data_IF_867546935124
#
_entry.id   IF_867546935124
#
_cell.length_a   1.000
_cell.length_b   1.000
_cell.length_c   1.000
_cell.angle_alpha   90.00
_cell.angle_beta   90.00
_cell.angle_gamma   90.00
#
_symmetry.space_group_name_H-M   'P 1'
#
loop_
_entity.id
_entity.type
_entity.pdbx_description
1 polymer ?
#
# COMPACT_ATOMS: atom_id res chain seq x y z
N UNK A 1 37.29 -9.47 -37.60
CA UNK A 1 36.45 -10.32 -37.67
C UNK A 1 36.55 -10.83 -36.07
N UNK A 2 37.85 -11.36 -35.83
CA UNK A 2 38.11 -11.60 -33.69
C UNK A 2 37.66 -11.18 -32.99
N UNK A 3 37.81 -9.60 -33.17
CA UNK A 3 37.31 -8.51 -31.94
C UNK A 3 36.13 -8.64 -31.61
N UNK A 4 34.66 -9.14 -33.05
CA UNK A 4 33.39 -9.43 -32.53
C UNK A 4 33.03 -10.11 -31.69
N UNK A 5 33.73 -11.21 -32.26
CA UNK A 5 33.30 -12.59 -31.51
C UNK A 5 33.65 -12.77 -29.67
N UNK A 6 35.21 -12.15 -29.46
CA UNK A 6 35.56 -11.89 -28.38
C UNK A 6 34.67 -11.13 -27.56
N UNK A 7 34.33 -10.01 -27.74
CA UNK A 7 33.15 -9.71 -27.42
C UNK A 7 31.86 -10.29 -26.55
N UNK A 8 30.88 -10.82 -27.49
CA UNK A 8 30.27 -11.58 -27.51
C UNK A 8 30.34 -12.70 -26.88
N UNK A 9 31.34 -13.28 -26.88
CA UNK A 9 32.01 -14.57 -25.35
C UNK A 9 32.17 -14.08 -24.19
N UNK A 10 33.15 -12.97 -23.97
CA UNK A 10 32.76 -12.31 -22.83
C UNK A 10 31.41 -11.89 -21.91
N UNK A 11 30.88 -11.20 -23.03
CA UNK A 11 29.09 -11.04 -22.80
C UNK A 11 28.50 -12.33 -22.14
N UNK A 12 28.34 -13.21 -22.68
CA UNK A 12 27.83 -14.51 -22.24
C UNK A 12 27.84 -15.25 -21.29
N UNK A 13 30.00 -14.83 -20.98
CA UNK A 13 30.59 -15.49 -19.93
C UNK A 13 30.01 -14.57 -18.43
N UNK A 14 29.77 -13.53 -18.90
CA UNK A 14 29.95 -12.47 -17.78
C UNK A 14 28.02 -12.74 -17.59
N UNK A 15 27.01 -12.99 -18.41
CA UNK A 15 25.55 -13.29 -18.04
C UNK A 15 25.28 -14.75 -17.44
N UNK A 16 26.22 -15.93 -17.71
CA UNK A 16 26.12 -17.12 -17.24
C UNK A 16 26.53 -16.95 -15.86
N UNK A 17 27.79 -16.30 -15.69
CA UNK A 17 28.53 -15.50 -14.18
C UNK A 17 27.28 -15.34 -13.11
N UNK A 18 26.43 -14.19 -13.68
CA UNK A 18 25.25 -13.46 -12.96
C UNK A 18 24.10 -14.36 -12.39
N UNK A 19 24.35 -15.55 -13.47
CA UNK A 19 23.31 -16.39 -13.48
C UNK A 19 23.45 -17.55 -12.18
N UNK A 20 24.48 -17.63 -11.63
CA UNK A 20 24.99 -18.74 -10.78
C UNK A 20 25.19 -17.82 -9.57
N UNK A 21 25.18 -16.85 -9.07
CA UNK A 21 25.46 -15.99 -8.73
C UNK A 21 23.90 -16.42 -7.54
N UNK A 22 23.83 -16.04 -5.87
CA UNK A 22 22.92 -16.10 -5.37
C UNK A 22 21.76 -14.59 -5.55
N UNK A 23 20.40 -15.05 -5.49
CA UNK A 23 19.58 -14.23 -5.59
C UNK A 23 19.22 -13.89 -4.34
N UNK A 24 18.80 -12.54 -4.35
CA UNK A 24 17.93 -11.91 -3.12
C UNK A 24 16.89 -12.57 -2.82
N UNK A 25 15.77 -12.62 -4.33
CA UNK A 25 14.53 -13.17 -3.89
C UNK A 25 14.54 -14.84 -4.17
N UNK A 26 13.53 -14.90 -4.11
CA UNK A 26 13.47 -16.83 -4.34
C UNK A 26 11.49 -16.36 -4.38
N UNK A 27 11.36 -16.22 -5.79
CA UNK A 27 9.99 -15.78 -6.43
C UNK A 27 9.07 -17.37 -6.37
N UNK A 28 7.98 -17.34 -6.44
CA UNK A 28 6.75 -18.39 -7.31
C UNK A 28 6.45 -17.91 -9.13
N UNK A 29 5.91 -18.92 -9.89
CA UNK A 29 5.55 -18.39 -10.84
C UNK A 29 4.19 -17.74 -10.62
N UNK A 30 3.70 -16.81 -11.42
CA UNK A 30 2.43 -16.12 -11.62
C UNK A 30 1.89 -15.61 -12.74
N UNK A 31 0.69 -16.21 -12.93
CA UNK A 31 0.04 -15.84 -14.52
C UNK A 31 -1.30 -15.33 -14.25
N UNK A 32 -1.34 -13.79 -15.02
CA UNK A 32 -2.44 -13.51 -14.54
C UNK A 32 -3.43 -14.03 -15.59
N UNK A 33 -4.51 -14.37 -14.95
CA UNK A 33 -4.93 -15.23 -16.47
C UNK A 33 -5.82 -14.62 -17.45
N UNK A 34 -6.10 -13.19 -17.33
CA UNK A 34 -6.69 -12.38 -18.23
C UNK A 34 -5.69 -11.42 -18.79
N UNK A 35 -5.79 -10.63 -19.88
CA UNK A 35 -5.04 -9.34 -19.62
C UNK A 35 -5.31 -7.95 -19.10
N UNK A 36 -4.88 -7.21 -19.13
CA UNK A 36 -5.07 -6.21 -18.09
C UNK A 36 -6.70 -5.57 -18.61
N UNK A 37 -7.56 -4.45 -18.29
CA UNK A 37 -9.00 -4.23 -18.91
C UNK A 37 -9.00 -3.27 -19.93
N UNK A 38 -9.79 -3.27 -20.43
CA UNK A 38 -9.76 -2.15 -21.63
C UNK A 38 -9.79 -0.67 -21.08
N UNK A 39 -9.16 0.09 -21.18
CA UNK A 39 -9.63 1.68 -20.69
C UNK A 39 -11.16 2.11 -21.82
N UNK A 40 -11.93 1.76 -21.45
CA UNK A 40 -13.42 1.64 -21.95
C UNK A 40 -14.50 2.06 -21.10
N UNK A 41 -15.86 2.30 -21.32
CA UNK A 41 -16.45 2.88 -20.46
C UNK A 41 -16.64 3.47 -19.23
N UNK A 42 -16.82 2.77 -17.48
CA UNK A 42 -16.33 3.73 -16.33
C UNK A 42 -14.94 3.48 -16.41
N UNK A 43 -13.85 2.70 -16.59
CA UNK A 43 -12.85 2.80 -17.00
C UNK A 43 -11.83 4.16 -18.10
N UNK A 44 -13.05 4.47 -19.09
CA UNK A 44 -12.67 5.41 -19.69
C UNK A 44 -11.54 6.83 -19.19
N UNK A 45 -10.48 6.94 -20.34
CA UNK A 45 -9.07 7.74 -19.58
C UNK A 45 -9.91 9.15 -19.21
N UNK A 46 -9.48 10.15 -18.58
CA UNK A 46 -10.05 11.39 -18.41
C UNK A 46 -8.98 11.84 -17.35
N UNK A 47 -9.48 13.50 -17.34
CA UNK A 47 -8.42 14.13 -16.41
C UNK A 47 -9.05 14.77 -15.08
N UNK A 48 -9.77 14.14 -14.13
CA UNK A 48 -10.25 14.19 -13.10
C UNK A 48 -9.50 14.34 -12.04
N UNK A 49 -8.40 13.61 -12.14
CA UNK A 49 -7.44 13.93 -10.70
C UNK A 49 -6.22 15.10 -11.10
N UNK A 50 -6.16 15.43 -12.61
CA UNK A 50 -5.48 16.46 -13.26
C UNK A 50 -6.16 17.84 -12.63
N UNK A 51 -6.83 18.03 -11.93
CA UNK A 51 -8.01 19.58 -11.17
C UNK A 51 -7.57 19.40 -10.25
N UNK A 52 -6.53 18.66 -9.42
CA UNK A 52 -6.45 18.52 -7.94
C UNK A 52 -5.45 19.65 -8.03
N UNK A 53 -5.48 20.10 -6.55
CA UNK A 53 -4.41 21.14 -5.79
C UNK A 53 -3.51 20.49 -5.13
N UNK A 54 -2.09 20.72 -4.85
CA UNK A 54 -1.19 20.00 -4.12
C UNK A 54 -0.71 21.13 -2.94
N UNK A 55 -0.80 20.37 -1.60
CA UNK A 55 -0.29 21.22 -0.77
C UNK A 55 0.49 20.38 0.30
N UNK A 56 0.71 21.46 0.88
CA UNK A 56 1.97 21.14 2.03
C UNK A 56 3.86 20.40 1.24
N UNK A 57 3.50 21.07 0.02
CA UNK A 57 4.94 20.63 -0.70
C UNK A 57 6.44 20.74 -0.04
N UNK A 58 7.26 19.41 -0.27
CA UNK A 58 8.33 19.12 0.48
C UNK A 58 8.22 19.04 1.94
N UNK A 59 7.36 19.67 2.97
CA UNK A 59 7.20 19.65 4.45
C UNK A 59 6.30 18.16 4.54
N UNK A 60 5.11 17.32 3.58
CA UNK A 60 4.62 16.42 4.00
C UNK A 60 5.12 15.39 2.88
N UNK A 61 6.37 14.55 2.98
CA UNK A 61 6.28 13.59 2.30
C UNK A 61 5.73 12.52 2.61
N UNK A 62 5.80 11.66 1.21
CA UNK A 62 5.08 10.68 1.46
C UNK A 62 3.65 10.09 2.30
N UNK A 63 2.72 11.08 2.42
CA UNK A 63 1.74 11.56 3.69
C UNK A 63 0.82 10.11 2.93
N UNK A 64 0.88 8.93 3.69
CA UNK A 64 0.07 7.56 3.30
C UNK A 64 -1.37 7.39 3.49
N UNK A 65 -1.64 7.96 4.82
CA UNK A 65 -3.18 7.76 4.75
C UNK A 65 -3.06 8.51 5.94
N UNK A 66 -5.18 8.78 5.79
CA UNK A 66 -5.42 9.60 6.29
C UNK A 66 -6.92 9.16 7.26
N UNK A 67 -6.94 9.88 8.11
CA UNK A 67 -8.15 9.94 9.09
C UNK A 67 -8.57 11.23 9.91
N UNK A 68 -9.77 11.43 10.45
CA UNK A 68 -9.72 12.95 10.61
C UNK A 68 -10.76 12.74 12.57
N UNK A 69 -10.71 13.76 12.79
CA UNK A 69 -11.82 13.88 14.32
C UNK A 69 -12.99 14.48 13.90
N UNK A 70 -13.79 14.53 14.80
CA UNK A 70 -15.07 15.24 14.66
C UNK A 70 -15.01 16.79 14.59
N UNK A 71 -13.91 17.87 14.86
CA UNK A 71 -13.34 18.79 14.96
C UNK A 71 -12.90 19.35 13.67
N UNK A 72 -12.48 18.12 12.67
CA UNK A 72 -12.31 18.53 11.29
C UNK A 72 -10.96 19.08 10.99
N UNK A 73 -10.21 18.46 12.34
CA UNK A 73 -8.63 18.10 11.98
C UNK A 73 -8.62 16.44 11.16
N UNK A 74 -7.62 16.80 10.33
CA UNK A 74 -7.35 15.70 8.96
C UNK A 74 -5.87 15.48 9.61
N UNK A 75 -5.18 14.26 9.99
CA UNK A 75 -4.17 13.47 10.49
C UNK A 75 -3.63 12.13 9.29
N UNK A 76 -2.61 12.71 9.26
CA UNK A 76 -1.42 11.76 8.28
C UNK A 76 -0.51 11.38 9.01
N UNK A 77 0.50 10.62 8.78
CA UNK A 77 1.72 9.88 8.66
C UNK A 77 2.80 10.16 7.58
N UNK A 78 4.18 10.19 7.31
CA UNK A 78 5.23 10.75 6.59
C UNK A 78 6.13 9.71 6.76
N UNK A 79 6.55 9.69 5.56
CA UNK A 79 7.87 8.77 5.25
C UNK A 79 9.26 9.32 6.27
N UNK A 80 9.24 10.05 6.65
CA UNK A 80 10.41 10.49 8.24
C UNK A 80 10.17 9.78 9.54
N UNK A 81 9.25 9.15 9.13
CA UNK A 81 8.62 8.64 10.75
C UNK A 81 7.40 9.77 11.27
N UNK A 82 7.08 10.70 11.08
CA UNK A 82 6.48 12.00 11.64
C UNK A 82 5.21 11.28 11.58
N UNK A 83 4.40 12.06 12.48
CA UNK A 83 2.85 12.13 12.95
C UNK A 83 2.26 13.91 12.44
N UNK A 84 1.41 13.81 11.59
CA UNK A 84 1.01 15.32 11.45
C UNK A 84 -0.48 15.74 11.57
N UNK A 85 -1.01 17.01 12.29
CA UNK A 85 -2.39 17.35 11.69
C UNK A 85 -2.24 18.31 11.24
N UNK A 86 -3.28 18.44 10.44
CA UNK A 86 -3.63 19.45 9.38
C UNK A 86 -5.02 20.03 9.90
N UNK A 87 -4.96 20.97 9.57
CA UNK A 87 -6.25 21.99 10.03
C UNK A 87 -5.87 23.40 9.52
N UNK A 88 -7.24 24.07 8.51
CA UNK A 88 -7.51 25.26 8.29
C UNK A 88 -5.90 25.64 7.36
N UNK A 89 -6.07 24.83 6.50
CA UNK A 89 -4.51 24.71 5.48
C UNK A 89 -3.31 25.05 5.96
N UNK A 90 -2.97 24.67 7.38
CA UNK A 90 -1.91 24.38 8.49
C UNK A 90 -1.50 22.97 8.41
N UNK A 91 -0.08 22.78 8.45
CA UNK A 91 0.18 21.60 9.01
C UNK A 91 0.88 21.25 10.29
N UNK A 92 0.56 20.62 11.69
CA UNK A 92 1.38 21.03 12.66
C UNK A 92 1.91 19.40 13.03
N UNK A 93 2.89 19.63 13.77
CA UNK A 93 3.97 18.18 13.84
C UNK A 93 3.10 17.64 15.61
N UNK A 94 3.12 16.26 15.48
CA UNK A 94 2.15 15.73 16.59
C UNK A 94 3.25 14.92 17.66
N UNK A 95 4.19 14.03 16.83
CA UNK A 95 5.27 13.16 17.18
C UNK A 95 6.16 12.41 15.56
N UNK A 96 7.10 11.92 16.57
CA UNK A 96 7.98 11.05 15.92
C UNK A 96 7.80 9.09 16.32
N UNK A 97 7.47 8.85 15.41
CA UNK A 97 7.20 7.52 15.49
C UNK A 97 8.94 6.57 16.19
N UNK A 98 9.80 6.72 15.62
CA UNK A 98 11.03 6.34 16.21
C UNK A 98 11.99 7.96 16.28
N UNK A 99 13.64 7.33 15.88
CA UNK A 99 14.30 8.42 16.13
C UNK A 99 14.16 9.58 15.18
N UNK A 100 14.70 10.95 15.52
CA UNK A 100 14.28 12.32 14.85
C UNK A 100 15.98 12.35 14.49
N UNK A 101 16.54 11.80 13.30
CA UNK A 101 17.36 11.84 12.63
C UNK A 101 17.15 12.80 11.34
N UNK A 102 19.12 14.00 10.72
CA UNK A 102 18.56 13.96 9.98
C UNK A 102 18.18 13.62 8.68
N UNK A 103 18.56 12.25 8.79
CA UNK A 103 18.57 11.43 7.13
C UNK A 103 17.27 10.70 7.26
N UNK A 104 15.97 10.67 8.25
CA UNK A 104 14.93 10.47 8.50
C UNK A 104 13.97 11.26 7.02
N UNK A 105 13.57 10.11 6.13
CA UNK A 105 13.31 10.27 4.89
C UNK A 105 13.42 9.68 3.78
N UNK A 106 14.66 8.76 4.54
CA UNK A 106 15.26 7.98 3.18
C UNK A 106 15.23 6.66 3.84
N UNK A 107 14.72 5.83 2.69
CA UNK A 107 14.75 4.62 2.96
C UNK A 107 15.56 3.80 3.64
N UNK A 108 16.55 3.84 3.29
CA UNK A 108 17.42 3.25 4.47
C UNK A 108 17.68 3.44 6.21
N UNK A 109 17.05 4.67 6.41
CA UNK A 109 16.47 5.17 7.54
C UNK A 109 15.47 5.12 8.09
N UNK A 110 14.31 4.41 7.84
CA UNK A 110 13.33 3.97 8.07
C UNK A 110 13.30 3.03 9.26
N UNK A 111 14.09 1.85 9.07
CA UNK A 111 13.95 1.57 10.52
C UNK A 111 14.36 1.80 12.15
N UNK A 112 14.81 3.45 11.65
CA UNK A 112 15.71 3.74 12.75
C UNK A 112 14.47 5.23 13.13
N UNK A 113 13.81 5.63 11.94
CA UNK A 113 13.30 6.85 12.02
C UNK A 113 11.25 6.25 11.94
N UNK A 114 11.01 5.08 11.71
CA UNK A 114 9.47 4.85 11.52
C UNK A 114 9.04 4.92 10.72
N UNK A 115 7.77 4.31 9.59
CA UNK A 115 7.04 4.50 8.95
C UNK A 115 5.66 4.40 8.95
N UNK A 116 5.17 5.60 9.38
CA UNK A 116 3.38 5.14 9.96
C UNK A 116 3.01 5.10 8.53
N UNK A 117 1.86 4.12 8.21
CA UNK A 117 1.19 3.52 7.39
C UNK A 117 -0.17 3.83 7.67
N UNK A 118 -1.11 2.80 7.90
CA UNK A 118 -2.45 2.96 8.58
C UNK A 118 -2.62 3.66 9.76
N UNK A 119 -3.20 4.57 9.19
CA UNK A 119 -3.53 5.26 10.80
C UNK A 119 -5.41 5.63 10.65
N UNK A 120 -6.10 5.71 12.13
CA UNK A 120 -7.48 5.08 12.12
C UNK A 120 -7.63 6.52 13.61
N UNK A 121 -8.71 6.96 13.46
CA UNK A 121 -8.81 7.45 14.69
C UNK A 121 -10.04 6.89 15.62
N UNK A 122 -9.25 6.37 17.05
CA UNK A 122 -10.09 5.60 17.92
C UNK A 122 -11.90 6.19 18.17
N UNK A 123 -12.73 6.01 19.00
CA UNK A 123 -13.65 6.60 19.73
C UNK A 123 -13.21 7.83 20.66
N UNK A 124 -12.55 6.84 21.49
CA UNK A 124 -11.91 8.08 22.86
C UNK A 124 -10.83 9.30 22.34
N UNK A 125 -10.75 9.33 21.18
CA UNK A 125 -10.14 10.36 19.97
C UNK A 125 -8.16 10.23 20.31
N UNK A 126 -8.20 9.39 19.82
CA UNK A 126 -6.48 8.66 19.73
C UNK A 126 -6.30 8.33 18.45
N UNK A 127 -5.15 8.51 17.71
CA UNK A 127 -4.69 7.92 16.80
C UNK A 127 -4.50 6.26 16.70
N UNK A 128 -4.65 5.33 16.49
CA UNK A 128 -4.25 4.10 16.16
C UNK A 128 -3.60 4.44 15.18
N UNK A 129 -2.20 3.57 15.01
CA UNK A 129 -1.30 4.04 13.87
C UNK A 129 -0.18 1.95 13.33
N UNK A 130 -0.68 1.98 12.30
CA UNK A 130 0.29 0.62 12.04
C UNK A 130 1.83 1.29 11.41
N UNK A 131 2.84 1.03 11.94
CA UNK A 131 4.25 1.58 12.33
C UNK A 131 4.79 0.06 11.03
N UNK A 132 5.19 0.28 10.31
CA UNK A 132 5.86 -1.00 9.49
C UNK A 132 7.17 -1.24 9.94
N UNK A 133 7.73 -0.80 10.94
CA UNK A 133 8.91 -1.44 11.85
C UNK A 133 8.70 -1.43 13.12
N UNK A 134 8.03 -0.78 13.62
CA UNK A 134 7.59 -0.71 15.23
C UNK A 134 6.53 -1.41 15.93
N UNK A 135 5.50 -1.51 14.90
CA UNK A 135 4.30 -2.12 15.46
C UNK A 135 3.44 -1.17 15.70
N UNK A 136 1.88 -1.78 16.30
CA UNK A 136 0.33 -1.27 16.34
C UNK A 136 0.85 -0.09 18.18
N UNK A 137 0.49 1.37 17.77
CA UNK A 137 0.62 1.76 18.48
C UNK A 137 -0.46 3.14 18.79
N UNK A 138 -1.46 3.03 19.97
CA UNK A 138 -2.43 4.32 20.25
C UNK A 138 -1.39 5.62 20.71
N UNK A 139 -2.11 6.78 19.71
CA UNK A 139 -1.14 7.80 19.97
C UNK A 139 -2.16 9.04 20.72
N UNK A 140 -1.45 10.59 21.18
CA UNK A 140 -2.41 11.02 22.08
C UNK A 140 -2.43 12.04 20.77
N UNK A 141 -3.10 12.85 20.02
CA UNK A 141 -3.16 13.65 19.13
C UNK A 141 -2.90 15.29 19.54
N UNK A 142 -2.89 15.60 20.60
CA UNK A 142 -2.49 16.55 21.44
C UNK A 142 -1.55 16.59 21.95
N UNK A 143 -0.62 15.13 22.81
CA UNK A 143 0.36 15.70 23.30
C UNK A 143 1.59 14.88 23.17
N UNK A 144 1.02 14.22 21.43
CA UNK A 144 1.95 13.47 20.86
C UNK A 144 2.41 11.83 21.51
N UNK A 145 2.52 11.80 23.16
CA UNK A 145 2.31 10.79 23.55
C UNK A 145 1.70 9.23 23.20
N UNK A 146 2.81 8.31 23.06
CA UNK A 146 2.64 6.94 22.20
C UNK A 146 2.47 6.13 23.25
N UNK A 147 1.74 5.10 23.25
CA UNK A 147 1.71 3.91 23.81
C UNK A 147 1.80 2.59 22.59
N UNK A 148 2.66 1.37 22.88
CA UNK A 148 2.83 0.35 22.51
C UNK A 148 1.86 -0.53 22.67
N UNK A 149 0.93 -0.76 21.40
CA UNK A 149 -0.32 -1.84 21.57
C UNK A 149 0.48 -3.64 21.16
N UNK A 150 1.32 -3.69 20.28
CA UNK A 150 1.72 -4.18 19.75
C UNK A 150 3.10 -4.18 19.06
N UNK A 151 3.97 -5.13 19.17
CA UNK A 151 5.32 -4.56 19.11
C UNK A 151 5.55 -5.83 17.50
N UNK A 152 5.98 -5.02 16.83
CA UNK A 152 6.85 -5.97 15.33
C UNK A 152 7.72 -7.24 15.89
N UNK A 153 8.10 -6.95 17.08
CA UNK A 153 9.31 -8.42 17.03
C UNK A 153 8.25 -9.38 17.79
N UNK A 154 7.31 -8.81 18.78
CA UNK A 154 6.54 -10.13 19.01
C UNK A 154 5.78 -11.01 18.15
N UNK A 155 5.05 -9.49 17.18
CA UNK A 155 4.53 -10.47 15.96
C UNK A 155 3.08 -10.75 16.47
N UNK A 156 2.22 -12.03 15.80
CA UNK A 156 1.32 -12.90 16.26
C UNK A 156 1.61 -13.98 15.64
N UNK A 157 1.10 -15.42 16.24
CA UNK A 157 1.37 -16.91 16.46
C UNK A 157 2.50 -17.04 16.00
N UNK A 158 3.91 -16.17 16.63
CA UNK A 158 4.87 -16.60 16.58
C UNK A 158 5.69 -16.09 15.41
N UNK A 159 5.27 -15.43 14.70
CA UNK A 159 5.37 -14.55 13.30
C UNK A 159 5.44 -13.14 13.62
N UNK A 160 7.26 -12.55 13.73
CA UNK A 160 7.03 -11.59 14.22
C UNK A 160 6.62 -10.81 12.61
N UNK A 161 5.80 -9.21 12.62
CA UNK A 161 5.91 -8.37 11.78
C UNK A 161 7.00 -7.82 10.74
N UNK A 162 6.91 -8.21 9.49
CA UNK A 162 8.03 -7.39 8.46
C UNK A 162 7.77 -5.84 8.09
N UNK A 163 6.38 -6.27 8.03
CA UNK A 163 5.41 -4.69 6.74
C UNK A 163 3.91 -4.80 7.33
N UNK A 164 3.45 -4.10 8.87
CA UNK A 164 2.81 -3.75 8.85
C UNK A 164 2.70 -2.29 7.69
N UNK A 165 0.94 -2.61 7.46
CA UNK A 165 0.36 -1.69 6.28
C UNK A 165 -1.11 -0.82 6.81
N UNK A 166 -1.81 -1.60 5.88
CA UNK A 166 -3.21 -1.06 6.79
C UNK A 166 -4.04 -1.32 7.77
N UNK A 167 -4.81 -0.41 8.51
CA UNK A 167 -5.41 -0.85 9.35
C UNK A 167 -7.01 -0.24 9.63
N UNK A 168 -7.84 -0.80 10.03
CA UNK A 168 -9.17 -0.32 10.07
C UNK A 168 -9.62 -0.91 11.74
N UNK A 169 -10.84 -0.21 12.09
CA UNK A 169 -11.57 0.05 13.57
C UNK A 169 -13.03 -0.41 13.19
N UNK A 170 -13.51 -1.59 13.82
CA UNK A 170 -14.40 -1.98 14.40
C UNK A 170 -15.26 -0.99 15.15
N UNK A 171 -16.87 -0.95 15.32
CA UNK A 171 -16.86 -0.22 15.92
C UNK A 171 -17.11 -0.62 17.72
N UNK A 172 -16.95 -2.18 18.16
CA UNK A 172 -16.76 -2.49 19.39
C UNK A 172 -14.78 -2.53 19.97
N UNK A 173 -14.12 -1.24 19.11
CA UNK A 173 -13.05 -1.33 19.15
C UNK A 173 -11.81 -1.79 18.59
N UNK A 174 -12.50 -3.74 17.89
CA UNK A 174 -11.33 -4.41 17.37
C UNK A 174 -10.65 -3.92 16.32
N UNK A 175 -8.75 -3.85 16.35
CA UNK A 175 -8.29 -3.26 15.23
C UNK A 175 -8.10 -4.90 14.08
N UNK A 176 -8.43 -4.75 12.98
CA UNK A 176 -8.28 -5.63 12.40
C UNK A 176 -6.99 -4.64 11.48
N UNK A 177 -5.76 -5.42 11.01
CA UNK A 177 -4.71 -4.67 10.44
C UNK A 177 -4.12 -5.50 9.37
N UNK A 178 -3.12 -5.01 8.38
CA UNK A 178 -2.25 -6.12 7.78
C UNK A 178 -0.96 -6.24 7.98
N UNK A 179 -0.42 -7.46 7.68
CA UNK A 179 0.74 -7.87 7.61
C UNK A 179 1.26 -7.76 6.15
N UNK A 180 1.88 -6.96 4.99
CA UNK A 180 2.39 -7.27 3.81
C UNK A 180 2.97 -8.51 3.66
N UNK A 181 3.97 -8.90 4.54
CA UNK A 181 4.85 -9.81 3.96
C UNK A 181 5.47 -9.92 5.55
N UNK A 182 5.35 -11.83 5.60
CA UNK A 182 6.50 -12.18 6.94
C UNK A 182 7.77 -12.39 6.27
N UNK A 183 7.99 -11.67 5.52
CA UNK A 183 9.51 -11.88 4.82
C UNK A 183 10.29 -10.66 4.39
N UNK A 184 9.92 -9.45 3.93
CA UNK A 184 10.01 -8.63 3.27
C UNK A 184 9.92 -7.43 4.34
N UNK A 185 10.50 -6.69 4.55
CA UNK A 185 10.28 -5.18 5.37
C UNK A 185 9.92 -4.45 4.16
N UNK A 186 9.60 -3.06 4.63
CA UNK A 186 8.81 -1.90 3.93
C UNK A 186 9.59 -1.57 2.74
N UNK A 187 11.33 -1.04 3.16
CA UNK A 187 12.20 -1.07 2.49
C UNK A 187 12.39 -1.84 1.42
N UNK A 188 11.56 -2.96 1.33
CA UNK A 188 12.13 -3.85 0.44
C UNK A 188 10.56 -4.45 -0.28
N UNK A 189 9.92 -3.70 -0.37
CA UNK A 189 8.23 -4.08 -0.80
C UNK A 189 8.42 -4.40 -2.15
N UNK A 190 9.13 -3.93 -2.91
CA UNK A 190 9.60 -4.15 -4.54
C UNK A 190 10.32 -5.43 -4.77
N UNK A 191 10.69 -5.97 -4.33
CA UNK A 191 10.97 -7.82 -4.08
C UNK A 191 9.75 -8.18 -3.53
N UNK A 192 9.49 -8.01 -2.74
CA UNK A 192 7.59 -8.38 -2.45
C UNK A 192 6.99 -8.50 -3.51
N UNK A 193 7.06 -7.46 -4.52
CA UNK A 193 6.53 -7.00 -5.58
C UNK A 193 6.88 -8.15 -6.86
N UNK A 194 8.21 -8.49 -6.93
CA UNK A 194 8.68 -8.80 -8.09
C UNK A 194 8.56 -10.44 -7.73
N UNK A 195 8.62 -11.04 -6.36
CA UNK A 195 8.65 -12.24 -6.11
C UNK A 195 7.48 -13.02 -5.97
N UNK A 196 6.15 -11.53 -6.16
CA UNK A 196 4.79 -12.28 -5.94
C UNK A 196 3.88 -13.44 -5.11
N UNK A 197 5.09 -13.55 -4.06
CA UNK A 197 4.82 -14.79 -3.16
C UNK A 197 3.80 -14.00 -1.87
N UNK A 198 2.84 -15.32 -1.32
CA UNK A 198 1.43 -15.21 -0.87
C UNK A 198 1.97 -14.97 0.83
N UNK A 199 2.60 -13.88 1.25
CA UNK A 199 3.27 -13.74 2.77
C UNK A 199 2.64 -13.02 3.19
N UNK A 200 1.81 -12.58 2.76
CA UNK A 200 0.65 -11.24 3.56
C UNK A 200 -0.30 -12.04 4.60
N UNK A 201 -0.83 -11.33 5.41
CA UNK A 201 -1.55 -11.85 6.62
C UNK A 201 -2.51 -10.46 6.68
N UNK A 202 -3.76 -10.95 7.22
CA UNK A 202 -4.84 -10.11 8.09
C UNK A 202 -5.04 -10.68 8.91
N UNK A 203 -4.92 -9.60 10.36
CA UNK A 203 -4.75 -10.02 11.47
C UNK A 203 -6.03 -9.58 12.19
N UNK A 204 -6.21 -9.56 13.47
CA UNK A 204 -6.87 -9.24 14.09
C UNK A 204 -6.15 -8.88 15.80
N UNK A 205 -6.77 -7.62 16.42
CA UNK A 205 -6.42 -7.07 17.65
C UNK A 205 -7.54 -7.21 18.45
N UNK A 206 -8.32 -7.53 19.60
CA UNK A 206 -8.99 -7.40 20.43
C UNK A 206 -8.43 -6.27 21.62
N UNK A 207 -8.85 -5.11 21.89
CA UNK A 207 -7.81 -4.39 23.01
C UNK A 207 -8.88 -4.28 24.36
N UNK A 208 -9.92 -5.39 24.34
CA UNK A 208 -10.14 -5.98 25.88
C UNK A 208 -9.54 -6.98 26.20
N UNK A 209 -9.73 -8.01 25.70
CA UNK A 209 -8.50 -9.83 26.27
C UNK A 209 -7.19 -8.65 26.03
N UNK A 210 -7.04 -8.18 25.29
CA UNK A 210 -5.68 -7.82 24.54
C UNK A 210 -4.82 -8.61 23.91
N UNK A 211 -5.33 -9.71 23.17
CA UNK A 211 -4.72 -10.72 22.25
C UNK A 211 -5.45 -10.26 20.98
N UNK A 212 -4.10 -10.93 19.60
CA UNK A 212 -4.08 -10.83 18.37
C UNK A 212 -4.02 -12.61 17.87
N UNK A 213 -4.51 -12.30 16.84
CA UNK A 213 -4.76 -13.42 16.04
C UNK A 213 -4.49 -13.22 14.38
N UNK A 214 -3.79 -14.24 14.13
CA UNK A 214 -4.29 -14.14 12.10
C UNK A 214 -5.55 -14.59 11.74
N UNK A 215 -6.36 -13.93 10.93
CA UNK A 215 -7.60 -14.40 10.41
C UNK A 215 -7.75 -15.00 9.03
N UNK A 216 -6.61 -14.29 8.13
CA UNK A 216 -6.11 -15.09 6.99
C UNK A 216 -4.56 -15.06 6.27
N UNK A 217 -3.89 -15.83 6.39
CA UNK A 217 -2.75 -15.85 5.77
C UNK A 217 -2.91 -16.01 4.12
N UNK A 218 -1.38 -16.28 3.58
CA UNK A 218 -1.17 -16.44 2.16
C UNK A 218 -1.83 -15.43 1.18
N UNK A 219 -1.98 -14.46 1.68
CA UNK A 219 -2.14 -12.79 0.76
C UNK A 219 -1.06 -12.49 -0.10
N UNK A 220 -0.98 -11.95 -1.01
CA UNK A 220 0.11 -11.67 -2.15
C UNK A 220 0.05 -9.70 -1.60
N UNK A 221 0.64 -9.57 -0.74
CA UNK A 221 1.11 -8.33 -0.52
C UNK A 221 -0.09 -8.06 -0.20
N UNK A 222 -0.82 -8.04 0.84
CA UNK A 222 -2.16 -7.67 1.92
C UNK A 222 -1.61 -6.51 2.12
N UNK A 223 -2.34 -5.30 1.49
CA UNK A 223 -2.25 -3.78 1.80
C UNK A 223 -3.37 -3.11 2.57
N UNK A 224 -3.96 -2.38 1.90
CA UNK A 224 -5.12 -1.44 2.51
C UNK A 224 -6.08 -2.35 2.80
N UNK A 225 -7.30 -2.18 4.05
CA UNK A 225 -8.60 -2.89 4.25
C UNK A 225 -9.22 -1.76 4.47
N UNK A 226 -10.83 -2.35 4.87
CA UNK A 226 -11.55 -1.65 4.79
C UNK A 226 -12.70 -2.67 5.27
N UNK A 227 -13.27 -1.90 6.63
CA UNK A 227 -14.85 -3.15 6.89
C UNK A 227 -16.34 -2.39 6.26
N UNK A 228 -16.97 -3.19 6.11
CA UNK A 228 -17.98 -3.09 5.01
C UNK A 228 -18.72 -2.10 6.37
N UNK A 229 -19.81 -0.88 6.08
CA UNK A 229 -20.58 -0.44 6.80
C UNK A 229 -21.16 -0.63 7.60
N UNK A 230 -22.16 -2.32 7.28
CA UNK A 230 -22.55 -3.54 8.26
C UNK A 230 -21.53 -4.04 9.02
N UNK A 231 -20.06 -3.89 8.90
CA UNK A 231 -19.33 -4.47 9.72
C UNK A 231 -19.75 -5.86 9.83
N UNK A 232 -19.73 -6.40 8.33
CA UNK A 232 -20.13 -8.16 8.53
C UNK A 232 -19.04 -8.82 7.75
N UNK A 233 -17.98 -7.53 6.84
CA UNK A 233 -17.04 -8.52 6.12
C UNK A 233 -15.90 -7.33 5.40
N UNK A 234 -14.93 -7.92 5.61
CA UNK A 234 -13.41 -6.52 5.29
C UNK A 234 -13.26 -7.17 3.99
N UNK A 235 -12.59 -5.69 3.16
CA UNK A 235 -12.26 -6.31 1.77
C UNK A 235 -10.53 -5.88 2.42
N UNK A 236 -9.99 -6.43 1.47
CA UNK A 236 -8.43 -7.11 1.41
C UNK A 236 -7.83 -6.34 0.29
N UNK A 237 -6.89 -5.04 0.35
CA UNK A 237 -6.01 -5.09 -1.40
C UNK A 237 -5.05 -6.34 -1.32
N UNK A 238 -5.03 -6.97 -2.56
CA UNK A 238 -4.12 -7.94 -2.54
C UNK A 238 -2.99 -7.29 -3.87
N UNK A 239 -2.04 -6.43 -3.74
CA UNK A 239 -1.56 -5.24 -4.46
C UNK A 239 -0.67 -6.02 -5.39
N UNK A 240 -0.01 -7.16 -5.12
CA UNK A 240 1.17 -7.45 -6.37
C UNK A 240 0.43 -8.62 -7.19
N UNK A 241 -0.90 -8.71 -7.02
CA UNK A 241 -1.75 -9.90 -8.35
C UNK A 241 -3.57 -9.13 -8.71
N UNK A 242 -3.26 -7.66 -8.14
CA UNK A 242 -4.19 -6.31 -8.94
C UNK A 242 -5.73 -6.98 -8.48
N UNK A 243 -5.96 -7.02 -7.65
CA UNK A 243 -7.21 -8.08 -6.78
C UNK A 243 -7.65 -7.79 -5.75
N UNK A 244 -8.96 -7.34 -5.09
CA UNK A 244 -9.48 -7.30 -3.79
C UNK A 244 -10.05 -8.29 -3.37
N UNK A 245 -9.95 -9.25 -2.41
CA UNK A 245 -10.75 -9.95 -1.57
C UNK A 245 -11.89 -9.09 -0.25
N UNK A 246 -12.62 -10.25 -0.04
CA UNK A 246 -13.46 -10.26 0.90
C UNK A 246 -13.86 -11.29 1.68
N UNK A 247 -12.95 -10.83 2.96
CA UNK A 247 -13.05 -11.77 4.01
C UNK A 247 -14.40 -11.69 5.17
N UNK A 248 -15.42 -12.24 5.58
CA UNK A 248 -16.57 -12.42 5.58
C UNK A 248 -16.13 -12.48 7.64
N UNK A 249 -16.64 -12.07 8.69
CA UNK A 249 -16.54 -11.31 9.56
C UNK A 249 -17.38 -11.87 10.41
N UNK A 250 -18.72 -11.82 9.63
CA UNK A 250 -20.13 -12.08 11.33
C UNK A 250 -20.98 -12.94 10.07
N UNK A 251 -21.99 -13.61 10.54
CA UNK A 251 -22.92 -14.31 10.16
C UNK A 251 -22.37 -15.68 9.39
N UNK A 252 -23.36 -15.78 9.05
CA UNK A 252 -23.17 -17.68 8.38
C UNK A 252 -22.38 -17.65 7.40
N UNK A 253 -21.35 -16.88 7.05
CA UNK A 253 -20.06 -16.81 6.02
C UNK A 253 -18.77 -16.10 6.81
N UNK A 254 -18.99 -16.27 8.52
CA UNK A 254 -18.04 -16.24 9.09
C UNK A 254 -17.11 -16.65 8.46
N UNK A 255 -15.51 -16.42 8.30
CA UNK A 255 -13.93 -16.90 8.40
C UNK A 255 -14.24 -17.66 6.82
N UNK A 256 -14.94 -17.23 5.58
CA UNK A 256 -15.17 -17.19 4.69
C UNK A 256 -14.54 -16.16 3.84
N UNK A 257 -13.42 -16.65 2.78
CA UNK A 257 -13.26 -15.30 1.86
C UNK A 257 -13.71 -15.61 0.66
N UNK A 258 -13.22 -14.59 -0.83
CA UNK A 258 -13.83 -14.87 -1.09
C UNK A 258 -13.21 -13.66 -2.77
N UNK A 259 -13.05 -14.04 -3.75
CA UNK A 259 -12.98 -12.96 -4.84
C UNK A 259 -13.69 -11.64 -4.79
N UNK A 260 -13.60 -10.27 -4.52
CA UNK A 260 -14.11 -9.65 -4.65
C UNK A 260 -14.76 -8.76 -5.92
N UNK A 261 -12.84 -8.29 -6.38
CA UNK A 261 -12.69 -7.96 -7.78
C UNK A 261 -11.29 -8.29 -8.02
N UNK A 262 -11.00 -9.16 -9.30
CA UNK A 262 -10.20 -9.46 -9.93
C UNK A 262 -9.56 -8.90 -11.14
N UNK A 263 -8.34 -9.01 -11.66
CA UNK A 263 -7.97 -8.67 -12.81
C UNK A 263 -7.84 -6.86 -13.35
N UNK A 264 -7.63 -6.25 -12.32
CA UNK A 264 -7.87 -4.71 -11.58
C UNK A 264 -6.82 -4.05 -12.95
N UNK A 265 -7.24 -2.83 -12.78
CA UNK A 265 -6.23 -1.80 -13.84
C UNK A 265 -5.10 -1.45 -13.48
N UNK A 266 -4.88 -2.15 -12.61
CA UNK A 266 -3.82 -1.41 -11.38
C UNK A 266 -3.46 -2.18 -10.24
N UNK A 267 -1.79 -2.28 -9.66
CA UNK A 267 -1.71 -2.35 -8.12
C UNK A 267 -2.72 -1.58 -6.97
N UNK A 268 -3.55 -2.16 -6.34
CA UNK A 268 -4.55 -1.38 -5.35
C UNK A 268 -3.61 -1.48 -4.41
N UNK A 269 -3.99 -0.28 -3.43
CA UNK A 269 -3.63 0.09 -2.21
C UNK A 269 -4.39 0.26 -0.89
N UNK A 270 -4.59 1.74 -0.60
CA UNK A 270 -5.72 1.15 0.25
C UNK A 270 -7.28 1.33 -0.82
N UNK A 271 -8.22 1.06 0.52
CA UNK A 271 -9.51 0.83 0.20
C UNK A 271 -10.32 2.24 1.16
N UNK A 272 -11.12 2.60 0.61
CA UNK A 272 -12.06 3.41 1.80
C UNK A 272 -13.20 3.02 0.97
N UNK A 273 -14.32 3.34 2.61
CA UNK A 273 -15.59 3.76 2.07
C UNK A 273 -16.08 4.82 1.87
N UNK A 274 -16.63 5.34 0.57
CA UNK A 274 -16.85 6.86 0.72
C UNK A 274 -18.26 7.43 1.01
N UNK A 275 -18.76 8.22 1.00
CA UNK A 275 -19.86 9.37 2.08
C UNK A 275 -21.32 8.55 1.32
N UNK A 276 -21.15 7.78 -0.26
CA UNK A 276 -22.69 7.40 -0.94
C UNK A 276 -22.04 5.49 -0.40
N UNK A 277 -21.51 5.40 0.54
CA UNK A 277 -21.69 3.74 0.88
C UNK A 277 -20.89 2.84 -0.37
N UNK A 278 -20.06 3.89 -1.12
CA UNK A 278 -19.45 2.66 -2.52
C UNK A 278 -17.69 2.73 -1.73
N UNK A 279 -16.72 1.87 -2.61
CA UNK A 279 -15.58 2.08 -2.35
C UNK A 279 -14.75 2.78 -2.95
N UNK A 280 -13.62 3.37 -2.60
CA UNK A 280 -12.66 3.66 -3.23
C UNK A 280 -11.09 3.81 -3.18
N UNK A 281 -10.50 3.03 -4.09
CA UNK A 281 -9.40 2.51 -4.18
C UNK A 281 -8.38 3.09 -5.20
N UNK A 282 -7.28 3.61 -4.21
CA UNK A 282 -6.51 3.74 -4.48
C UNK A 282 -5.13 3.44 -5.43
N UNK A 283 -4.40 3.70 -6.08
CA UNK A 283 -3.63 3.00 -7.41
C UNK A 283 -1.67 3.36 -6.68
N UNK A 284 -1.09 2.35 -6.65
CA UNK A 284 0.61 2.35 -6.77
C UNK A 284 0.88 2.72 -7.68
N UNK A 285 0.29 2.01 -8.67
CA UNK A 285 0.70 2.31 -10.29
C UNK A 285 -0.29 1.33 -11.19
N UNK A 286 0.02 1.58 -12.27
CA UNK A 286 -1.36 1.17 -13.04
C UNK A 286 -1.20 -0.15 -13.95
N UNK A 287 -1.90 -0.75 -14.43
CA UNK A 287 -1.60 -1.99 -15.02
C UNK A 287 -2.25 -2.13 -16.46
N UNK A 288 -1.98 -0.84 -17.07
CA UNK A 288 -2.60 -0.74 -18.55
C UNK A 288 -2.43 -1.45 -20.24
N UNK A 289 -3.23 -2.28 -20.70
CA UNK A 289 -3.25 -2.86 -22.03
C UNK A 289 -2.14 -1.66 -22.30
N UNK A 290 -1.32 -2.16 -23.30
CA UNK A 290 -0.62 -1.28 -24.51
C UNK A 290 0.21 -2.27 -25.58
N UNK A 291 1.25 -1.57 -26.22
CA UNK A 291 1.91 -2.49 -27.39
C UNK A 291 2.69 -3.19 -26.78
N UNK A 292 3.03 -3.45 -25.21
CA UNK A 292 3.85 -4.42 -24.53
C UNK A 292 2.92 -4.47 -23.40
N UNK A 293 3.16 -5.80 -23.27
CA UNK A 293 2.55 -6.33 -22.05
C UNK A 293 2.71 -5.97 -20.68
N UNK A 294 2.65 -5.64 -19.75
CA UNK A 294 2.81 -4.98 -18.58
C UNK A 294 4.21 -5.54 -17.81
N UNK A 295 5.06 -5.00 -17.69
CA UNK A 295 6.23 -5.62 -17.13
C UNK A 295 6.31 -6.81 -16.00
N UNK A 296 5.31 -6.79 -14.65
CA UNK A 296 4.86 -8.17 -14.07
C UNK A 296 4.57 -8.88 -14.91
N UNK A 297 3.28 -8.81 -15.53
CA UNK A 297 2.76 -9.58 -16.34
C UNK A 297 3.52 -10.57 -17.41
N UNK A 298 4.49 -9.73 -18.04
CA UNK A 298 5.47 -10.63 -18.83
C UNK A 298 6.13 -11.44 -18.17
N UNK A 299 6.86 -11.56 -17.47
CA UNK A 299 7.85 -11.95 -16.43
C UNK A 299 7.45 -12.64 -15.41
N UNK A 300 6.10 -12.53 -14.86
CA UNK A 300 5.47 -13.21 -14.03
C UNK A 300 5.60 -15.01 -14.04
N UNK A 301 5.05 -15.46 -15.07
CA UNK A 301 5.64 -17.12 -15.06
C UNK A 301 6.79 -17.51 -15.40
N UNK A 302 7.88 -16.65 -15.00
CA UNK A 302 9.42 -16.97 -15.28
C UNK A 302 10.06 -16.78 -14.31
N UNK A 303 10.33 -17.24 -13.24
CA UNK A 303 10.88 -17.75 -11.26
C UNK A 303 12.80 -16.81 -11.90
N UNK A 304 13.30 -17.64 -12.91
CA UNK A 304 13.96 -17.90 -13.04
C UNK A 304 14.66 -16.28 -13.96
N UNK A 305 13.63 -15.63 -14.36
CA UNK A 305 14.04 -14.25 -15.23
C UNK A 305 13.57 -13.35 -14.04
N UNK A 306 12.74 -13.69 -12.92
CA UNK A 306 12.84 -12.31 -11.79
C UNK A 306 14.06 -12.76 -10.76
N UNK A 307 14.70 -13.63 -10.81
CA UNK A 307 15.74 -13.58 -9.82
C UNK A 307 17.27 -13.12 -10.27
N UNK A 308 17.19 -13.21 -12.18
CA UNK A 308 18.22 -12.64 -12.73
C UNK A 308 18.03 -10.77 -12.87
N UNK A 309 16.85 -10.80 -13.38
CA UNK A 309 17.12 -9.24 -12.49
C UNK A 309 16.65 -8.51 -11.85
N UNK A 310 16.80 -9.25 -10.38
CA UNK A 310 16.85 -8.84 -8.81
C UNK A 310 18.15 -8.80 -8.44
N UNK A 311 19.01 -9.53 -9.13
CA UNK A 311 20.51 -9.62 -9.45
C UNK A 311 20.77 -8.40 -9.48
N UNK A 312 20.78 -8.12 -10.94
CA UNK A 312 21.37 -6.95 -11.98
C UNK A 312 20.94 -5.43 -11.85
N UNK A 313 19.36 -5.29 -11.25
CA UNK A 313 18.73 -4.25 -11.58
C UNK A 313 18.61 -3.72 -9.61
N UNK A 314 19.14 -3.10 -9.25
CA UNK A 314 19.41 -1.93 -8.38
C UNK A 314 18.32 -1.72 -7.58
N UNK A 315 17.83 -2.61 -6.15
CA UNK A 315 16.14 -2.10 -6.12
C UNK A 315 15.79 -0.61 -5.86
N UNK A 316 16.60 0.32 -6.06
CA UNK A 316 16.33 2.10 -5.94
C UNK A 316 15.82 2.59 -7.33
N UNK A 317 16.74 1.67 -8.64
CA UNK A 317 16.03 1.81 -9.70
C UNK A 317 14.80 1.06 -10.25
N UNK A 318 13.80 0.71 -9.36
CA UNK A 318 12.85 0.19 -10.12
C UNK A 318 10.89 0.94 -10.02
N UNK A 319 11.58 2.32 -9.30
CA UNK A 319 11.08 3.35 -9.38
C UNK A 319 10.92 4.17 -10.65
N UNK A 320 12.09 4.09 -11.07
CA UNK A 320 11.95 4.22 -12.52
C UNK A 320 11.11 3.70 -13.76
N UNK A 321 10.94 2.31 -13.47
CA UNK A 321 10.12 1.95 -14.23
C UNK A 321 8.51 2.10 -14.17
N UNK A 322 8.09 2.47 -13.07
CA UNK A 322 6.56 2.78 -12.80
C UNK A 322 6.11 4.23 -13.60
N UNK A 323 4.83 3.76 -14.31
CA UNK A 323 4.11 4.64 -15.10
C UNK A 323 3.52 5.34 -13.87
N UNK A 324 3.70 7.09 -14.41
CA UNK A 324 3.48 8.08 -13.88
C UNK A 324 1.96 8.36 -14.62
N UNK A 325 0.91 7.55 -13.68
CA UNK A 325 -0.39 7.59 -14.23
C UNK A 325 -1.03 7.78 -13.15
N UNK A 326 -1.91 9.11 -12.40
CA UNK A 326 -2.75 8.81 -11.46
C UNK A 326 -3.94 7.85 -11.68
N UNK A 327 -4.43 7.34 -10.35
CA UNK A 327 -5.78 6.07 -10.95
C UNK A 327 -6.16 6.30 -9.54
N UNK A 328 -8.13 6.53 -9.47
CA UNK A 328 -8.95 5.84 -8.30
C UNK A 328 -9.60 5.37 -9.10
N UNK A 329 -10.13 4.32 -8.22
CA UNK A 329 -11.76 3.69 -9.02
C UNK A 329 -12.95 4.29 -8.06
N UNK A 330 -13.96 4.09 -8.37
CA UNK A 330 -15.35 4.31 -7.36
C UNK A 330 -15.67 2.74 -7.90
N UNK A 331 -16.16 2.11 -6.82
CA UNK A 331 -16.64 0.57 -6.76
C UNK A 331 -17.61 0.31 -6.07
N UNK A 332 -18.82 -0.25 -6.76
CA UNK A 332 -20.06 -0.40 -6.20
C UNK A 332 -19.54 -1.79 -4.75
N UNK A 333 -20.84 -1.82 -3.87
CA UNK A 333 -20.34 -2.96 -2.67
C UNK A 333 -20.82 -4.33 -3.27
N UNK A 334 -20.76 -4.27 -4.49
CA UNK A 334 -20.92 -5.61 -5.71
C UNK A 334 -19.85 -6.02 -6.42
N UNK A 335 -18.55 -5.18 -6.22
CA UNK A 335 -17.33 -5.56 -6.83
C UNK A 335 -17.34 -4.44 -8.53
N UNK A 336 -18.46 -3.75 -8.96
CA UNK A 336 -18.50 -3.27 -10.13
C UNK A 336 -17.71 -1.58 -9.88
N UNK A 337 -17.04 -1.91 -11.17
CA UNK A 337 -16.31 -0.26 -11.37
C UNK A 337 -17.70 0.71 -12.01
N UNK A 338 -17.86 1.54 -10.92
CA UNK A 338 -19.15 2.29 -11.30
C UNK A 338 -18.19 3.93 -12.09
N UNK A 339 -16.95 4.06 -11.45
CA UNK A 339 -16.29 5.25 -12.17
C UNK A 339 -14.56 5.04 -12.08
N UNK A 340 -14.04 5.68 -12.87
CA UNK A 340 -12.52 5.68 -12.68
C UNK A 340 -11.96 7.43 -12.86
N UNK A 341 -11.41 7.77 -11.92
CA UNK A 341 -10.55 9.06 -11.88
C UNK A 341 -9.06 8.97 -12.19
N UNK A 342 -8.69 9.66 -13.62
CA UNK A 342 -7.62 9.89 -13.90
C UNK A 342 -6.32 11.13 -13.96
N UNK A 343 -5.32 10.77 -13.68
CA UNK A 343 -4.08 12.17 -13.94
C UNK A 343 -3.04 11.23 -15.21
N UNK A 344 -3.90 11.60 -16.24
CA UNK A 344 -2.67 10.40 -17.39
C UNK A 344 -1.52 10.80 -17.59
N UNK A 345 -1.05 12.03 -17.55
CA UNK A 345 0.50 12.19 -17.32
C UNK A 345 1.20 12.58 -16.34
N UNK A 346 0.67 12.43 -14.78
CA UNK A 346 1.06 12.36 -14.04
C UNK A 346 1.58 13.52 -13.21
N UNK A 347 0.51 14.84 -13.50
CA UNK A 347 0.86 16.21 -13.82
C UNK A 347 0.81 16.43 -12.12
N UNK A 348 -0.05 16.38 -11.73
CA UNK A 348 -0.67 16.65 -9.89
C UNK A 348 -0.74 15.39 -9.39
N UNK A 349 -0.70 14.10 -9.85
CA UNK A 349 -0.59 12.92 -8.98
C UNK A 349 -0.82 11.60 -9.29
N UNK A 350 0.39 11.02 -8.79
CA UNK A 350 0.55 9.54 -9.25
C UNK A 350 1.17 8.27 -8.02
N UNK A 351 1.01 7.23 -7.98
CA UNK A 351 1.24 6.16 -7.13
C UNK A 351 0.24 6.93 -5.90
N UNK A 352 -0.92 6.89 -5.59
CA UNK A 352 -1.72 7.28 -5.02
C UNK A 352 -2.10 6.16 -3.86
N UNK A 353 -1.65 6.10 -3.22
CA UNK A 353 -1.68 5.28 -1.66
C UNK A 353 -3.24 5.14 -0.67
N UNK A 354 -3.98 6.20 -1.01
CA UNK A 354 -5.16 7.03 -0.33
C UNK A 354 -6.06 7.53 -0.84
N UNK A 355 -6.96 7.61 -0.56
CA UNK A 355 -8.52 7.90 -1.53
C UNK A 355 -9.24 8.58 -0.20
N UNK A 356 -9.24 9.51 0.62
CA UNK A 356 -9.73 9.85 1.65
C UNK A 356 -10.83 11.07 1.36
N UNK A 357 -12.06 11.27 2.02
CA UNK A 357 -13.50 11.60 1.89
C UNK A 357 -13.30 12.30 2.89
N UNK A 358 -13.49 14.04 2.89
CA UNK A 358 -13.72 14.54 4.35
C UNK A 358 -14.29 15.47 3.87
N UNK A 359 -15.28 16.33 4.56
CA UNK A 359 -16.14 17.74 4.33
C UNK A 359 -16.00 18.04 2.58
N UNK A 360 -16.56 17.04 2.22
CA UNK A 360 -17.05 17.18 0.56
C UNK A 360 -15.50 17.36 0.20
N UNK A 361 -14.62 16.88 -0.13
CA UNK A 361 -13.22 17.23 -0.58
C UNK A 361 -12.39 15.39 -0.34
N UNK A 362 -11.82 15.33 -1.66
CA UNK A 362 -11.18 14.30 -1.59
C UNK A 362 -9.68 14.42 -1.16
N UNK A 363 -9.04 13.89 -0.46
CA UNK A 363 -7.46 13.91 0.17
C UNK A 363 -6.79 12.63 -0.89
N UNK A 364 -5.86 12.99 -1.35
CA UNK A 364 -5.13 11.68 -1.87
C UNK A 364 -3.69 11.52 -1.29
N UNK A 365 -3.57 10.54 -1.63
CA UNK A 365 -1.95 10.36 -0.32
C UNK A 365 -1.27 9.99 -1.40
N UNK A 366 0.16 9.68 -1.09
CA UNK A 366 1.11 8.88 -1.43
C UNK A 366 2.69 8.51 -1.04
N UNK A 367 2.84 7.28 -1.21
CA UNK A 367 4.10 7.00 -0.40
C UNK A 367 5.21 7.48 -0.78
N UNK A 368 4.74 8.02 -1.94
CA UNK A 368 6.42 8.93 -2.55
C UNK A 368 6.34 9.94 -2.83
N UNK A 369 5.54 11.01 -3.00
CA UNK A 369 5.05 12.07 -3.42
C UNK A 369 5.42 12.87 -2.08
N UNK A 370 6.20 14.30 -2.60
CA UNK A 370 6.48 15.04 -1.65
C UNK A 370 5.13 16.06 -1.48
N UNK A 371 3.89 15.94 -1.26
CA UNK A 371 2.69 16.70 -0.91
C UNK A 371 1.22 15.45 -1.05
N UNK A 372 0.54 16.34 -0.28
CA UNK A 372 -0.82 15.88 -0.81
C UNK A 372 -1.50 16.25 -2.00
N UNK A 373 -2.32 15.66 -2.09
CA UNK A 373 -3.52 16.36 -3.44
C UNK A 373 -5.06 16.49 -2.89
N UNK A 374 -5.41 17.39 -2.81
CA UNK A 374 -6.78 17.70 -3.08
C UNK A 374 -7.74 18.17 -3.96
N UNK A 375 -8.91 17.41 -4.27
CA UNK A 375 -9.74 17.34 -5.09
C UNK A 375 -11.16 18.16 -4.30
N UNK A 376 -11.58 19.24 -5.20
CA UNK A 376 -13.24 19.99 -4.91
C UNK A 376 -14.25 19.08 -5.79
#
# INVERSE_FOLDING_TARGET
>A
MFLKYGCSSAFIGIIIGIYFLPSPIDPEPFIFERPPPALVGPLMVNKKLSRGQRLFEGLLRGPESFTADETGNLYTGTVDGKLWRIRDGQASFITQMGKNLSECGTTDFEPLCGRPHGIRMDRDGYLIVADSYFGLYKVHPKTGEKSLILSNQKGVDGIPFKFLNGLELSRNGTIYFTDSSSKWGRRHHRYEVIETNHLGRLLEYDPVTRTARTLLDGLYMANGIVISPQEDYILIAETSICRILRYWITGDKAGVKEVFMDNMPGYPDNIRVSTAGTYRVGFATTRFPGFFTPFLDAIGPYPAIKRFIAKVIPLSAYGALLRKHGLVLEVSNTGEILESFHDPDGSVTWAISDVYEHNGKLYLGSTDLPFLVVIH
#
